data_IF_362960230843
#
_entry.id   IF_362960230843
#
_cell.length_a   1.000
_cell.length_b   1.000
_cell.length_c   1.000
_cell.angle_alpha   90.00
_cell.angle_beta   90.00
_cell.angle_gamma   90.00
#
_symmetry.space_group_name_H-M   'P 1'
#
loop_
_entity.id
_entity.type
_entity.pdbx_description
1 polymer ?
#
# COMPACT_ATOMS: atom_id res chain seq x y z
N UNK A 1 -10.27 -15.60 -35.36
CA UNK A 1 -12.01 -16.48 -34.67
C UNK A 1 -11.95 -16.03 -33.05
N UNK A 2 -12.90 -16.01 -32.97
CA UNK A 2 -13.40 -15.65 -31.68
C UNK A 2 -14.53 -16.96 -30.93
N UNK A 3 -13.47 -17.14 -30.10
CA UNK A 3 -14.33 -18.25 -28.89
C UNK A 3 -15.23 -17.78 -27.97
N UNK A 4 -16.22 -18.06 -28.18
CA UNK A 4 -17.78 -17.66 -27.04
C UNK A 4 -17.40 -18.80 -25.77
N UNK A 5 -16.92 -18.72 -24.85
CA UNK A 5 -17.39 -19.46 -23.38
C UNK A 5 -18.34 -19.61 -22.83
N UNK A 6 -18.67 -20.45 -22.41
CA UNK A 6 -20.13 -20.34 -20.81
C UNK A 6 -19.87 -19.75 -20.10
N UNK A 7 -20.26 -18.90 -19.38
CA UNK A 7 -20.06 -18.28 -18.02
C UNK A 7 -19.93 -19.24 -17.00
N UNK A 8 -20.21 -20.18 -17.43
CA UNK A 8 -19.63 -21.49 -16.03
C UNK A 8 -17.83 -22.40 -16.48
N UNK A 9 -17.18 -21.58 -17.41
CA UNK A 9 -15.83 -22.14 -17.97
C UNK A 9 -15.34 -20.63 -17.97
N UNK A 10 -14.13 -20.86 -17.51
CA UNK A 10 -12.87 -20.42 -17.45
C UNK A 10 -12.02 -20.62 -18.37
N UNK A 11 -11.66 -19.68 -19.55
CA UNK A 11 -10.80 -19.59 -20.44
C UNK A 11 -9.07 -20.77 -20.07
N UNK A 12 -8.96 -21.85 -20.79
CA UNK A 12 -8.27 -22.40 -20.43
C UNK A 12 -8.13 -22.53 -19.57
N UNK A 13 -9.03 -23.31 -18.02
CA UNK A 13 -8.93 -23.64 -17.47
C UNK A 13 -9.54 -24.77 -16.95
N UNK A 14 -9.35 -25.90 -16.27
CA UNK A 14 -10.43 -26.84 -15.80
C UNK A 14 -10.74 -26.76 -14.26
N UNK A 15 -11.28 -25.30 -14.10
CA UNK A 15 -12.13 -25.19 -13.03
C UNK A 15 -13.43 -24.38 -13.39
N UNK A 16 -14.30 -24.55 -12.63
CA UNK A 16 -15.68 -24.07 -12.48
C UNK A 16 -15.54 -22.55 -11.92
N UNK A 17 -15.84 -21.40 -12.07
CA UNK A 17 -16.02 -20.28 -11.60
C UNK A 17 -16.09 -20.15 -10.49
N UNK A 18 -17.35 -20.99 -9.74
CA UNK A 18 -17.70 -20.78 -8.50
C UNK A 18 -16.52 -21.80 -7.46
N UNK A 19 -16.31 -22.16 -8.04
CA UNK A 19 -15.01 -23.18 -7.39
C UNK A 19 -13.55 -22.25 -6.89
N UNK A 20 -13.66 -21.40 -8.31
CA UNK A 20 -12.22 -20.93 -8.44
C UNK A 20 -12.69 -19.60 -7.47
N UNK A 21 -13.46 -18.78 -7.44
CA UNK A 21 -14.06 -17.47 -6.48
C UNK A 21 -14.07 -17.88 -5.38
N UNK A 22 -14.38 -19.38 -4.62
CA UNK A 22 -14.88 -19.92 -3.32
C UNK A 22 -13.00 -19.85 -2.92
N UNK A 23 -11.90 -20.32 -3.77
CA UNK A 23 -10.59 -20.83 -3.54
C UNK A 23 -9.96 -19.47 -3.58
N UNK A 24 -10.31 -18.21 -4.44
CA UNK A 24 -9.54 -17.03 -4.61
C UNK A 24 -9.87 -16.46 -3.02
N UNK A 25 -11.24 -16.27 -2.31
CA UNK A 25 -12.17 -15.92 -1.01
C UNK A 25 -11.47 -16.41 -0.05
N UNK A 26 -10.91 -17.60 -0.10
CA UNK A 26 -10.37 -18.09 0.78
C UNK A 26 -8.77 -18.06 1.31
N UNK A 27 -8.06 -17.94 -0.14
CA UNK A 27 -6.70 -17.36 -0.33
C UNK A 27 -6.86 -15.96 0.32
N UNK A 28 -7.61 -15.12 0.10
CA UNK A 28 -8.21 -13.48 0.24
C UNK A 28 -8.24 -13.62 2.25
N UNK A 29 -8.90 -14.41 2.43
CA UNK A 29 -8.96 -14.72 4.36
C UNK A 29 -7.97 -15.11 4.59
N UNK A 30 -6.75 -15.85 4.31
CA UNK A 30 -5.22 -15.89 4.71
C UNK A 30 -5.31 -17.63 4.86
N UNK A 31 -5.86 -18.32 4.16
CA UNK A 31 -5.38 -19.84 3.68
C UNK A 31 -4.32 -19.92 3.14
N UNK A 32 -3.37 -20.71 3.15
CA UNK A 32 -2.53 -21.25 1.82
C UNK A 32 -3.06 -21.57 0.53
N UNK A 33 -2.29 -21.43 -0.64
CA UNK A 33 -2.67 -22.07 -1.55
C UNK A 33 -3.32 -23.49 -1.54
N UNK A 34 -2.66 -24.42 -0.68
CA UNK A 34 -2.15 -25.88 -0.01
C UNK A 34 -3.57 -25.99 0.19
N UNK A 35 -3.94 -25.54 1.11
CA UNK A 35 -5.27 -25.78 2.17
C UNK A 35 -7.07 -25.06 1.25
N UNK A 36 -6.80 -23.81 0.43
CA UNK A 36 -7.33 -23.40 -0.28
C UNK A 36 -7.86 -25.09 -1.79
N UNK A 37 -7.01 -25.26 -1.90
CA UNK A 37 -6.32 -26.97 -3.10
C UNK A 37 -7.19 -27.83 -2.01
N UNK A 38 -7.38 -27.78 -1.45
CA UNK A 38 -7.75 -29.32 -0.07
C UNK A 38 -8.97 -29.43 -0.01
N UNK A 39 -9.29 -27.77 0.28
CA UNK A 39 -10.94 -27.39 0.59
C UNK A 39 -11.67 -27.31 -0.96
N UNK A 40 -11.53 -26.99 -1.97
CA UNK A 40 -11.96 -26.77 -2.91
C UNK A 40 -11.35 -28.15 -3.52
N UNK A 41 -10.99 -29.20 -3.70
CA UNK A 41 -10.90 -30.14 -4.60
C UNK A 41 -10.00 -29.79 -6.23
N UNK A 42 -8.92 -28.37 -5.75
CA UNK A 42 -8.37 -28.27 -7.33
C UNK A 42 -7.06 -28.10 -6.73
N UNK A 43 -6.19 -28.71 -7.61
CA UNK A 43 -4.98 -28.84 -7.79
C UNK A 43 -3.74 -27.26 -7.45
N UNK A 44 -3.02 -27.06 -5.98
CA UNK A 44 -2.18 -26.26 -5.64
C UNK A 44 -2.07 -25.12 -7.23
N UNK A 45 -1.30 -26.11 -7.86
CA UNK A 45 -0.74 -25.50 -9.25
C UNK A 45 -1.65 -24.47 -10.29
N UNK A 46 -3.18 -24.91 -10.37
CA UNK A 46 -3.96 -24.50 -10.95
C UNK A 46 -4.41 -23.37 -10.42
N UNK A 47 -4.74 -23.18 -8.77
CA UNK A 47 -5.18 -22.15 -8.38
C UNK A 47 -3.61 -20.59 -8.38
N UNK A 48 -2.35 -20.93 -8.53
CA UNK A 48 -1.75 -20.40 -8.22
C UNK A 48 -1.30 -19.67 -10.20
N UNK A 49 -1.31 -20.53 -10.83
CA UNK A 49 -1.81 -20.54 -12.60
C UNK A 49 -2.42 -19.19 -12.60
N UNK A 50 -4.17 -19.36 -12.12
CA UNK A 50 -5.35 -18.51 -11.82
C UNK A 50 -4.75 -17.21 -11.12
N UNK A 51 -4.24 -17.21 -10.07
CA UNK A 51 -3.64 -16.11 -9.53
C UNK A 51 -2.83 -15.24 -10.65
N UNK A 52 -1.29 -15.63 -11.05
CA UNK A 52 -0.50 -14.97 -12.16
C UNK A 52 -1.38 -14.61 -13.43
N UNK A 53 -2.41 -15.14 -13.79
CA UNK A 53 -2.80 -15.05 -14.76
C UNK A 53 -3.87 -13.98 -14.78
N UNK A 54 -4.57 -13.71 -13.69
CA UNK A 54 -5.35 -12.18 -13.00
C UNK A 54 -4.35 -11.23 -13.11
N UNK A 55 -2.86 -11.27 -12.98
CA UNK A 55 -1.94 -10.54 -12.54
C UNK A 55 -0.83 -10.00 -13.87
N UNK A 56 -2.06 -10.48 -14.75
CA UNK A 56 -1.25 -10.02 -16.41
C UNK A 56 -1.26 -8.79 -16.77
N UNK A 57 -2.47 -8.02 -16.22
CA UNK A 57 -3.22 -6.94 -16.26
C UNK A 57 -2.32 -5.94 -15.28
N UNK A 58 -2.05 -4.52 -15.91
CA UNK A 58 -1.51 -3.63 -14.48
C UNK A 58 -2.76 -3.18 -13.68
N UNK A 59 -2.46 -3.01 -12.61
CA UNK A 59 -3.62 -2.59 -11.36
C UNK A 59 -4.02 -1.04 -11.91
N UNK A 60 -3.10 -0.02 -12.38
CA UNK A 60 -3.73 1.04 -13.12
C UNK A 60 -4.65 0.72 -14.08
N UNK A 61 -4.80 0.16 -14.82
CA UNK A 61 -5.42 -0.37 -16.17
C UNK A 61 -7.00 -0.98 -15.72
N UNK A 62 -6.84 -1.59 -14.74
CA UNK A 62 -7.84 -2.24 -14.16
C UNK A 62 -9.06 -1.60 -13.25
N UNK A 63 -8.20 -0.73 -12.46
CA UNK A 63 -8.48 0.61 -11.82
C UNK A 63 -9.40 1.61 -12.42
N UNK A 64 -8.48 1.97 -13.67
CA UNK A 64 -8.92 3.77 -14.64
C UNK A 64 -10.39 2.80 -15.45
N UNK A 65 -10.61 1.34 -15.86
CA UNK A 65 -11.67 0.47 -16.33
C UNK A 65 -12.82 1.00 -15.51
N UNK A 66 -12.59 0.72 -13.82
CA UNK A 66 -13.60 0.85 -12.60
C UNK A 66 -13.88 2.61 -12.64
N UNK A 67 -13.42 3.28 -14.22
CA UNK A 67 -13.81 4.70 -13.38
C UNK A 67 -13.28 5.90 -12.51
N UNK A 68 -12.10 4.80 -11.69
CA UNK A 68 -11.85 5.46 -10.91
C UNK A 68 -10.52 6.22 -10.99
N UNK A 69 -10.24 8.10 -10.60
CA UNK A 69 -9.79 8.88 -11.17
C UNK A 69 -8.51 8.43 -10.62
N UNK A 70 -7.03 8.84 -11.31
CA UNK A 70 -5.99 8.87 -11.01
C UNK A 70 -5.27 9.38 -9.61
N UNK A 71 -4.81 8.98 -8.99
CA UNK A 71 -4.50 9.36 -7.96
C UNK A 71 -3.21 10.81 -7.86
N UNK A 72 -3.84 11.65 -7.46
CA UNK A 72 -2.60 13.07 -7.32
C UNK A 72 -1.96 12.90 -5.89
N UNK A 73 -2.60 12.31 -5.00
CA UNK A 73 -2.31 12.30 -3.63
C UNK A 73 -2.01 10.98 -3.34
N UNK A 74 -0.72 10.49 -2.77
CA UNK A 74 -0.76 8.26 -2.26
C UNK A 74 0.40 8.25 -1.03
N UNK A 75 0.02 7.35 -0.45
CA UNK A 75 0.57 6.54 0.60
C UNK A 75 2.34 5.83 -0.62
N UNK A 76 3.32 6.06 -0.36
CA UNK A 76 4.03 4.82 -0.68
C UNK A 76 4.98 4.76 0.17
N UNK A 77 5.54 3.06 0.25
CA UNK A 77 5.99 2.38 1.30
C UNK A 77 6.61 1.18 0.30
N UNK A 78 7.28 0.50 1.41
CA UNK A 78 7.56 -0.98 1.22
C UNK A 78 7.49 -2.28 2.10
N UNK A 79 6.69 -3.09 1.66
CA UNK A 79 6.47 -4.01 3.07
C UNK A 79 8.00 -5.22 2.12
N UNK A 80 8.64 -5.37 3.53
CA UNK A 80 9.73 -6.90 3.34
C UNK A 80 8.76 -8.23 3.38
N UNK A 81 9.32 -8.90 2.80
CA UNK A 81 9.03 -10.43 2.79
C UNK A 81 9.83 -11.49 2.40
N UNK A 82 9.89 -12.83 2.52
CA UNK A 82 10.97 -14.02 1.91
C UNK A 82 10.97 -14.59 0.49
N UNK A 83 11.57 -14.50 -0.01
CA UNK A 83 11.73 -15.72 -1.06
C UNK A 83 12.85 -16.66 -0.95
N UNK A 84 12.17 -17.74 -0.60
CA UNK A 84 13.12 -18.84 0.18
C UNK A 84 13.85 -18.32 1.19
N UNK A 85 15.20 -18.24 1.50
CA UNK A 85 16.01 -17.48 2.16
C UNK A 85 16.13 -16.24 2.43
N UNK A 86 15.69 -15.78 1.09
CA UNK A 86 16.44 -14.08 0.69
C UNK A 86 15.06 -13.44 0.62
N UNK A 87 15.65 -11.79 1.08
CA UNK A 87 14.63 -10.95 1.82
C UNK A 87 14.04 -10.23 0.22
N UNK A 88 13.11 -10.26 -0.27
CA UNK A 88 12.49 -9.38 -1.22
C UNK A 88 11.80 -8.49 -0.36
N UNK A 89 11.49 -7.43 -1.36
CA UNK A 89 10.62 -6.46 -1.38
C UNK A 89 9.47 -5.62 -1.98
N UNK A 90 8.54 -5.26 -1.45
CA UNK A 90 7.29 -5.11 -2.20
C UNK A 90 6.82 -3.82 -2.14
N UNK A 91 7.66 -2.60 -3.05
CA UNK A 91 7.14 -1.53 -3.21
C UNK A 91 5.85 -1.14 -3.60
N UNK A 92 4.96 -0.71 -2.64
CA UNK A 92 3.71 -0.53 -2.77
C UNK A 92 2.90 1.17 -2.82
N UNK A 93 2.22 1.44 -3.64
CA UNK A 93 1.25 2.56 -3.83
C UNK A 93 -0.02 2.66 -3.20
N UNK A 94 -0.59 3.17 -2.44
CA UNK A 94 -1.84 3.14 -2.06
C UNK A 94 -2.90 4.31 -1.86
N UNK A 95 -3.82 4.74 -2.71
CA UNK A 95 -4.41 6.09 -2.65
C UNK A 95 -5.72 5.58 -2.13
N UNK A 96 -6.46 5.98 -1.24
CA UNK A 96 -7.60 5.78 -0.43
C UNK A 96 -7.52 4.29 0.03
N UNK A 97 -8.62 3.47 -0.20
CA UNK A 97 -8.83 1.96 -0.06
C UNK A 97 -8.18 0.91 -0.73
N UNK A 98 -7.55 1.43 -1.96
CA UNK A 98 -7.01 1.17 -3.08
C UNK A 98 -5.65 0.86 -2.89
N UNK A 99 -4.91 -0.33 -3.68
CA UNK A 99 -3.88 -0.73 -4.00
C UNK A 99 -3.00 -0.53 -5.72
N UNK A 100 -2.53 0.75 -5.80
CA UNK A 100 -2.82 1.09 -7.39
C UNK A 100 -0.73 0.42 -7.74
N UNK A 101 -0.60 0.17 -7.04
CA UNK A 101 0.88 -0.61 -7.19
C UNK A 101 1.32 -1.23 -6.39
N UNK A 102 1.68 -2.29 -6.53
CA UNK A 102 2.53 -3.45 -5.94
C UNK A 102 3.60 -4.65 -6.64
N UNK A 103 4.66 -3.56 -6.30
CA UNK A 103 5.75 -4.09 -7.02
C UNK A 103 6.55 -5.59 -6.22
N UNK A 104 7.45 -6.09 -6.74
CA UNK A 104 8.49 -7.26 -6.17
C UNK A 104 9.41 -6.88 -6.76
N UNK A 105 10.28 -6.95 -5.68
CA UNK A 105 12.27 -6.60 -5.77
C UNK A 105 12.75 -7.46 -5.17
N UNK A 106 13.91 -7.99 -5.36
CA UNK A 106 15.00 -8.33 -4.78
C UNK A 106 16.06 -7.60 -4.46
N UNK A 107 16.03 -6.20 -4.34
CA UNK A 107 17.05 -5.63 -4.08
C UNK A 107 16.08 -4.31 -2.96
N UNK A 108 16.84 -3.71 -1.72
CA UNK A 108 16.57 -2.84 -1.25
C UNK A 108 16.95 -1.31 -1.70
N UNK A 109 17.93 -1.55 -2.64
CA UNK A 109 18.39 -0.06 -3.49
C UNK A 109 17.45 0.76 -4.25
N UNK A 110 18.15 2.10 -4.20
CA UNK A 110 16.83 3.24 -4.68
C UNK A 110 16.62 2.44 -6.39
N UNK A 111 17.38 2.61 -7.04
CA UNK A 111 17.21 1.67 -8.66
C UNK A 111 16.65 0.68 -8.80
N UNK A 112 16.73 -0.33 -7.66
CA UNK A 112 15.35 -1.42 -8.00
C UNK A 112 13.89 -1.13 -7.21
N UNK A 113 14.08 0.35 -6.60
CA UNK A 113 12.50 0.70 -6.58
C UNK A 113 12.42 1.55 -7.39
N UNK A 114 13.04 2.38 -8.00
CA UNK A 114 12.46 3.20 -9.31
C UNK A 114 12.35 2.51 -10.31
N UNK A 115 12.76 1.25 -10.36
CA UNK A 115 12.10 0.75 -11.77
C UNK A 115 10.92 0.02 -11.21
N UNK A 116 10.82 -1.06 -10.01
CA UNK A 116 9.42 -1.08 -9.88
C UNK A 116 8.05 0.34 -9.60
N UNK A 117 8.80 1.55 -9.07
CA UNK A 117 7.71 2.44 -9.20
C UNK A 117 7.38 2.91 -10.55
N UNK A 118 8.34 2.75 -11.21
CA UNK A 118 8.56 3.37 -12.55
C UNK A 118 7.15 2.77 -13.52
N UNK A 119 6.82 1.59 -13.32
CA UNK A 119 5.97 1.05 -13.58
C UNK A 119 4.62 1.27 -13.56
N UNK A 120 4.50 1.95 -12.61
CA UNK A 120 3.15 2.70 -11.93
C UNK A 120 3.17 4.21 -12.44
N UNK A 121 4.29 4.56 -13.14
CA UNK A 121 4.33 6.00 -13.39
C UNK A 121 4.49 5.78 -15.40
N UNK A 122 4.96 4.71 -15.30
CA UNK A 122 4.44 4.36 -16.56
C UNK A 122 3.12 3.71 -17.40
N UNK A 123 2.52 3.37 -16.30
CA UNK A 123 1.11 2.78 -16.47
C UNK A 123 0.01 4.41 -16.66
N UNK A 124 0.33 4.86 -15.27
CA UNK A 124 -0.64 6.21 -15.57
C UNK A 124 -0.50 7.04 -16.51
N UNK A 125 1.10 7.14 -17.05
CA UNK A 125 1.35 8.01 -18.75
C UNK A 125 0.84 7.59 -19.35
N UNK A 126 0.80 6.77 -19.72
CA UNK A 126 -0.52 5.59 -21.08
C UNK A 126 -1.63 6.06 -20.48
N UNK A 127 -2.57 6.36 -19.80
CA UNK A 127 -4.09 6.85 -19.67
C UNK A 127 -4.07 8.50 -19.69
N UNK A 128 -2.99 9.46 -19.47
CA UNK A 128 -2.90 10.48 -18.97
C UNK A 128 -1.50 10.93 -18.98
N UNK A 129 -1.02 11.39 -20.05
CA UNK A 129 -0.04 12.22 -20.98
C UNK A 129 0.65 13.37 -19.48
N UNK A 130 -0.52 14.03 -18.97
CA UNK A 130 -0.59 15.00 -18.39
C UNK A 130 -0.65 15.27 -16.63
N UNK A 131 -0.87 13.43 -16.55
CA UNK A 131 -0.65 13.65 -15.05
C UNK A 131 0.21 13.70 -14.15
N UNK A 132 0.02 14.45 -13.07
CA UNK A 132 1.07 15.46 -12.18
C UNK A 132 0.62 14.50 -10.77
N UNK A 133 1.74 14.21 -9.97
CA UNK A 133 1.68 13.39 -8.61
C UNK A 133 2.00 15.74 -7.84
N UNK A 134 1.07 15.10 -7.26
CA UNK A 134 0.92 16.40 -5.94
C UNK A 134 1.94 16.55 -5.09
N UNK A 135 1.23 14.98 -4.45
CA UNK A 135 2.04 14.59 -3.01
C UNK A 135 2.32 13.26 -2.90
N UNK A 136 3.34 12.72 -2.19
CA UNK A 136 3.14 11.39 -1.54
C UNK A 136 3.72 11.20 0.03
N UNK A 137 3.13 10.79 1.07
CA UNK A 137 3.49 10.36 2.22
C UNK A 137 4.53 9.36 2.14
N UNK A 138 5.01 9.29 3.20
CA UNK A 138 6.24 8.08 3.51
C UNK A 138 6.26 7.82 4.48
N UNK A 139 7.11 6.39 4.78
CA UNK A 139 7.29 6.14 6.35
C UNK A 139 8.93 6.84 6.76
N UNK A 140 9.84 7.57 5.44
CA UNK A 140 10.55 8.13 5.03
C UNK A 140 11.95 7.01 5.24
N UNK A 141 11.35 6.03 4.46
CA UNK A 141 12.71 5.21 3.82
C UNK A 141 13.91 5.75 2.48
N UNK A 142 14.96 5.67 2.79
CA UNK A 142 15.94 6.54 1.80
C UNK A 142 15.64 6.00 0.60
N UNK A 143 15.64 4.81 0.35
CA UNK A 143 15.47 4.19 -0.98
C UNK A 143 14.39 4.27 -1.76
N UNK A 144 13.06 5.24 -0.94
CA UNK A 144 11.47 5.18 -1.40
C UNK A 144 11.88 6.57 -2.18
N UNK A 145 12.43 7.25 -0.75
CA UNK A 145 12.11 8.81 -1.12
C UNK A 145 13.15 9.23 -2.62
N UNK A 146 14.28 8.33 -2.60
CA UNK A 146 15.47 8.71 -3.33
C UNK A 146 14.43 8.14 -5.39
N UNK A 147 13.62 7.50 -4.48
CA UNK A 147 12.96 7.08 -6.12
C UNK A 147 11.90 7.54 -6.89
N UNK A 148 10.88 8.56 -5.47
CA UNK A 148 9.85 9.15 -5.79
C UNK A 148 10.58 10.27 -6.04
N UNK A 149 11.75 10.75 -5.77
CA UNK A 149 12.35 12.20 -6.07
C UNK A 149 12.77 11.64 -8.05
N UNK A 150 13.13 10.80 -7.90
CA UNK A 150 13.44 10.68 -9.37
C UNK A 150 12.52 10.65 -10.42
N UNK A 151 11.04 9.75 -9.73
CA UNK A 151 9.93 9.23 -11.13
C UNK A 151 9.22 10.36 -10.72
N UNK A 152 9.14 11.47 -9.65
CA UNK A 152 7.57 12.58 -9.05
C UNK A 152 8.50 14.08 -8.89
N UNK A 153 9.34 14.15 -9.61
CA UNK A 153 10.37 15.74 -9.06
C UNK A 153 9.56 16.83 -8.90
N UNK A 154 8.52 17.14 -9.06
CA UNK A 154 7.29 18.03 -8.79
C UNK A 154 6.56 17.62 -7.66
N UNK A 155 6.58 16.57 -7.47
CA UNK A 155 5.59 16.24 -5.80
C UNK A 155 6.34 16.59 -4.55
N UNK A 156 5.21 16.94 -3.29
CA UNK A 156 5.79 16.69 -2.19
C UNK A 156 5.99 15.55 -1.90
N UNK A 157 6.48 15.73 -0.63
CA UNK A 157 7.14 14.11 0.24
C UNK A 157 6.93 14.44 1.27
N UNK A 158 5.72 14.22 1.79
CA UNK A 158 5.43 14.07 3.38
C UNK A 158 6.06 12.89 4.35
N UNK A 159 6.20 12.96 5.25
CA UNK A 159 6.63 11.78 6.70
C UNK A 159 5.41 11.59 7.11
N UNK A 160 4.91 10.24 7.25
CA UNK A 160 4.10 9.79 8.26
C UNK A 160 4.21 10.57 9.41
N UNK A 161 2.71 11.26 10.04
CA UNK A 161 2.84 11.07 11.31
C UNK A 161 3.02 10.26 12.50
N UNK A 162 1.98 8.89 11.98
CA UNK A 162 2.13 7.99 13.06
C UNK A 162 3.30 7.33 13.32
N UNK A 163 3.99 7.45 12.11
CA UNK A 163 5.37 6.33 12.26
C UNK A 163 6.30 7.39 12.72
N UNK A 164 6.28 8.98 12.99
CA UNK A 164 7.05 9.82 14.08
C UNK A 164 6.87 9.37 15.40
N UNK A 165 5.15 9.24 15.71
CA UNK A 165 5.20 9.56 16.85
C UNK A 165 5.74 7.65 17.68
N UNK A 166 5.72 6.78 16.38
CA UNK A 166 6.19 5.58 17.35
C UNK A 166 7.37 5.48 16.66
N UNK A 167 8.77 5.73 16.07
CA UNK A 167 9.94 5.83 16.21
C UNK A 167 10.83 6.68 16.97
N UNK A 168 9.87 7.53 17.76
CA UNK A 168 10.39 8.56 19.15
C UNK A 168 10.68 7.78 20.19
N UNK A 169 10.33 6.66 20.54
CA UNK A 169 10.82 6.10 21.31
C UNK A 169 11.83 5.39 21.28
N UNK A 170 12.49 4.79 20.30
CA UNK A 170 13.57 4.02 19.77
C UNK A 170 14.46 5.44 19.94
N UNK A 171 14.63 6.83 19.90
CA UNK A 171 15.04 7.81 19.84
C UNK A 171 16.14 7.81 21.08
N UNK A 172 15.33 7.16 22.64
CA UNK A 172 14.98 7.51 23.69
C UNK A 172 15.75 6.14 24.26
N UNK A 173 16.75 6.56 25.07
CA UNK A 173 17.73 5.32 25.83
C UNK A 173 17.97 5.61 27.21
N UNK A 174 17.88 4.79 27.99
CA UNK A 174 18.38 4.74 29.20
C UNK A 174 17.42 5.15 30.24
N UNK A 175 16.23 5.16 29.63
CA UNK A 175 15.48 6.18 30.72
C UNK A 175 13.92 5.25 30.68
N UNK A 176 12.65 5.40 32.13
CA UNK A 176 12.03 4.81 32.11
C UNK A 176 10.85 4.67 31.60
N UNK A 177 10.29 3.39 31.46
CA UNK A 177 9.36 3.23 30.83
C UNK A 177 8.15 4.01 30.70
N UNK A 178 7.35 4.47 31.98
CA UNK A 178 6.57 5.68 32.29
C UNK A 178 6.64 6.95 31.90
N UNK A 179 8.43 7.37 31.86
CA UNK A 179 8.70 8.83 31.27
C UNK A 179 8.73 8.69 29.64
N UNK A 180 8.93 7.39 28.94
CA UNK A 180 8.87 6.97 27.45
C UNK A 180 7.63 7.24 27.22
N UNK A 181 6.75 6.53 27.68
CA UNK A 181 5.37 6.61 27.43
C UNK A 181 4.89 7.88 27.29
N UNK A 182 5.12 9.05 28.90
CA UNK A 182 4.71 10.56 28.59
C UNK A 182 5.04 11.20 27.50
N UNK A 183 6.52 11.13 27.29
CA UNK A 183 7.29 11.65 25.89
C UNK A 183 6.52 11.54 24.69
N UNK A 184 6.37 10.14 24.38
CA UNK A 184 5.61 9.80 23.20
C UNK A 184 4.29 10.19 23.13
N UNK A 185 3.18 10.15 24.16
CA UNK A 185 2.19 10.58 24.28
C UNK A 185 1.95 12.37 24.29
N UNK A 186 2.66 13.18 24.57
CA UNK A 186 3.07 14.38 24.25
C UNK A 186 3.32 15.00 22.88
N UNK A 187 4.59 13.70 22.35
CA UNK A 187 4.66 14.23 20.73
C UNK A 187 3.65 13.60 19.93
N UNK A 188 2.80 12.85 20.06
CA UNK A 188 1.71 12.49 19.53
C UNK A 188 0.60 14.03 19.74
N UNK A 189 0.21 14.50 20.55
CA UNK A 189 -0.57 15.52 21.19
C UNK A 189 0.11 16.57 19.90
N UNK A 190 1.22 16.80 20.16
CA UNK A 190 1.67 18.16 19.83
C UNK A 190 1.43 17.85 18.00
N UNK A 191 1.69 16.95 17.65
CA UNK A 191 2.05 16.81 16.15
C UNK A 191 0.44 16.93 15.37
N UNK A 192 -0.59 15.87 16.34
CA UNK A 192 -1.66 15.86 15.92
C UNK A 192 -2.86 17.40 16.20
N UNK A 193 -2.81 17.34 17.00
CA UNK A 193 -3.33 19.29 17.49
C UNK A 193 -2.65 20.06 17.12
N UNK A 194 -1.82 20.10 16.21
CA UNK A 194 -0.75 20.99 15.20
C UNK A 194 -2.00 20.41 13.55
N UNK A 195 -1.75 19.59 13.46
CA UNK A 195 -2.55 19.05 12.01
C UNK A 195 -3.88 20.19 12.15
N UNK A 196 -4.82 19.62 13.25
CA UNK A 196 -5.97 20.21 12.99
C UNK A 196 -6.46 21.42 13.83
N UNK A 197 -5.39 22.51 14.49
CA UNK A 197 -5.59 24.09 14.25
C UNK A 197 -5.31 24.09 12.85
N UNK A 198 -6.59 24.76 12.53
CA UNK A 198 -6.49 26.10 11.42
C UNK A 198 -5.72 27.29 11.49
N UNK A 199 -4.95 27.15 10.67
CA UNK A 199 -4.13 28.48 10.57
C UNK A 199 -2.90 28.54 10.93
N UNK A 200 -2.20 27.21 11.83
CA UNK A 200 -1.20 26.72 12.07
C UNK A 200 -0.08 27.10 10.90
N UNK A 201 0.77 28.04 11.05
CA UNK A 201 2.35 28.18 10.00
C UNK A 201 2.83 27.47 10.34
N UNK A 202 3.80 26.95 9.68
CA UNK A 202 5.11 25.74 9.60
C UNK A 202 6.05 26.72 10.52
N UNK A 203 5.96 27.68 10.72
CA UNK A 203 6.99 28.35 11.81
C UNK A 203 6.77 28.34 13.05
N UNK A 204 5.16 27.67 13.34
CA UNK A 204 4.76 27.71 14.67
C UNK A 204 5.01 26.27 14.97
N UNK A 205 5.15 25.39 14.34
CA UNK A 205 4.92 23.73 14.08
C UNK A 205 6.31 23.89 14.51
N UNK A 206 7.74 24.28 13.60
CA UNK A 206 9.09 24.09 14.22
C UNK A 206 9.50 25.41 15.39
N UNK A 207 8.93 26.06 16.04
CA UNK A 207 8.93 26.42 17.55
C UNK A 207 8.38 25.70 18.28
N UNK A 208 7.71 24.59 18.27
CA UNK A 208 6.67 23.72 19.44
C UNK A 208 7.95 22.72 19.26
N UNK A 209 8.38 21.96 17.81
CA UNK A 209 9.29 20.81 17.88
C UNK A 209 10.63 21.30 18.72
N UNK A 210 10.84 22.46 18.31
CA UNK A 210 11.95 22.71 19.08
C UNK A 210 11.73 23.02 20.74
N UNK A 211 11.05 23.73 21.02
CA UNK A 211 10.46 23.38 22.36
C UNK A 211 9.98 22.12 23.28
N UNK A 212 9.75 21.31 22.25
CA UNK A 212 9.71 19.39 22.62
C UNK A 212 10.92 18.88 22.84
N UNK A 213 11.61 19.14 21.65
CA UNK A 213 13.10 18.64 22.15
C UNK A 213 14.16 19.51 23.29
N UNK A 214 13.70 20.53 23.28
CA UNK A 214 14.53 20.85 25.37
C UNK A 214 13.35 20.19 25.96
N UNK A 215 12.30 20.32 26.10
CA UNK A 215 11.48 19.59 27.07
C UNK A 215 12.18 17.93 27.48
N UNK A 216 12.79 17.38 26.37
CA UNK A 216 12.86 15.84 26.38
C UNK A 216 14.53 15.85 26.92
N UNK A 217 15.07 17.15 26.47
CA UNK A 217 16.72 17.55 27.28
C UNK A 217 16.55 17.57 28.53
N UNK A 218 15.56 18.28 29.53
CA UNK A 218 14.96 18.46 30.98
C UNK A 218 14.95 17.21 31.32
N UNK A 219 13.94 16.39 30.76
CA UNK A 219 13.13 15.38 31.58
C UNK A 219 14.03 14.10 31.22
N UNK A 220 14.75 13.50 30.41
CA UNK A 220 15.37 12.59 29.71
C UNK A 220 16.66 12.36 29.57
N UNK A 221 17.32 13.79 30.18
CA UNK A 221 18.55 14.13 29.79
C UNK A 221 18.92 14.52 28.60
N UNK A 222 19.96 15.30 28.28
CA UNK A 222 20.71 16.12 27.47
C UNK A 222 21.01 15.35 26.52
N UNK A 223 21.83 14.21 26.13
CA UNK A 223 21.84 13.64 25.24
C UNK A 223 20.65 13.35 24.52
N UNK A 224 19.64 12.75 25.26
CA UNK A 224 18.55 12.20 24.82
C UNK A 224 17.68 13.40 23.96
N UNK A 225 18.00 14.79 24.88
CA UNK A 225 17.45 15.87 24.26
C UNK A 225 18.34 16.26 22.60
N UNK A 226 19.37 15.77 22.57
CA UNK A 226 20.25 15.86 21.48
C UNK A 226 20.35 15.26 20.25
N UNK A 227 20.13 13.92 20.36
CA UNK A 227 19.13 13.09 19.68
C UNK A 227 18.31 13.40 19.49
N UNK A 228 17.14 13.55 19.89
CA UNK A 228 15.37 13.93 19.25
C UNK A 228 15.90 15.39 18.36
N UNK A 229 16.35 16.52 18.96
CA UNK A 229 16.65 17.68 17.90
C UNK A 229 17.09 16.85 16.62
N UNK A 230 17.96 16.25 17.09
CA UNK A 230 18.73 15.86 15.61
C UNK A 230 18.03 15.16 14.15
N UNK A 231 16.89 14.25 14.80
CA UNK A 231 16.18 13.37 14.22
C UNK A 231 15.49 14.25 14.03
N UNK A 232 14.84 15.31 14.39
CA UNK A 232 13.66 16.45 14.49
C UNK A 232 14.48 17.15 12.87
N UNK A 233 15.68 17.77 12.82
CA UNK A 233 15.74 18.89 11.84
C UNK A 233 15.72 17.94 10.79
N UNK A 234 16.20 16.24 10.56
CA UNK A 234 16.37 15.63 9.65
C UNK A 234 15.13 15.50 8.74
N UNK A 235 14.23 15.25 9.79
CA UNK A 235 12.63 14.75 9.65
C UNK A 235 12.10 15.94 9.18
N UNK A 236 11.61 17.14 9.91
CA UNK A 236 10.67 18.13 10.01
C UNK A 236 10.76 18.44 8.66
N UNK A 237 11.43 18.15 7.32
CA UNK A 237 10.75 18.87 5.92
C UNK A 237 9.38 18.03 5.56
N UNK A 238 9.51 16.60 5.94
CA UNK A 238 8.73 15.67 5.30
C UNK A 238 7.09 16.20 6.39
N UNK A 239 7.66 16.61 7.68
CA UNK A 239 6.22 16.89 8.38
C UNK A 239 5.66 17.95 7.79
N UNK A 240 6.58 19.02 7.92
CA UNK A 240 6.20 20.38 6.69
C UNK A 240 5.40 20.38 5.57
N UNK A 241 5.70 18.98 4.90
CA UNK A 241 5.01 19.27 3.89
C UNK A 241 3.09 18.81 3.85
N UNK A 242 3.73 17.89 4.84
CA UNK A 242 1.68 17.26 5.42
C UNK A 242 1.41 18.30 6.27
N UNK A 243 1.63 19.41 6.90
CA UNK A 243 1.03 20.21 7.72
C UNK A 243 0.97 21.72 6.65
N UNK A 244 1.20 21.94 5.44
CA UNK A 244 0.94 22.87 4.55
C UNK A 244 -0.06 23.00 3.55
N UNK A 245 -0.14 21.32 3.35
CA UNK A 245 -1.12 20.85 2.04
C UNK A 245 -1.98 19.62 2.66
N UNK A 246 -3.47 20.30 2.83
CA UNK A 246 -4.76 20.36 3.79
C UNK A 246 -4.79 18.64 3.16
N UNK A 247 -4.87 18.17 1.32
CA UNK A 247 -5.44 16.86 0.59
C UNK A 247 -4.00 16.43 1.29
N UNK A 248 -2.66 16.54 1.54
CA UNK A 248 -1.55 15.44 1.95
C UNK A 248 -2.09 14.27 2.90
N UNK A 249 -1.99 13.36 2.54
CA UNK A 249 -2.09 12.23 3.39
C UNK A 249 -0.95 12.36 4.97
N UNK A 250 -2.26 12.29 6.26
CA UNK A 250 -1.41 12.33 7.63
C UNK A 250 -0.73 11.32 7.98
N UNK A 251 -1.90 9.76 7.64
CA UNK A 251 -0.80 8.91 8.01
C UNK A 251 -0.77 7.89 7.03
N UNK A 252 0.30 6.46 7.06
CA UNK A 252 0.02 5.71 6.28
C UNK A 252 -0.91 4.04 6.93
N UNK A 253 -1.69 4.30 7.92
CA UNK A 253 -2.83 3.61 8.42
C UNK A 253 -3.02 2.85 6.98
N UNK A 254 -3.64 3.62 6.11
CA UNK A 254 -4.33 2.55 4.82
C UNK A 254 -3.60 2.05 3.90
N UNK A 255 -2.36 2.34 3.70
CA UNK A 255 -1.38 1.37 3.25
C UNK A 255 -0.79 0.25 4.37
N UNK A 256 -0.54 0.17 6.05
CA UNK A 256 -0.96 -0.57 6.55
C UNK A 256 -1.28 -1.37 6.33
N UNK A 257 -2.66 -1.53 6.52
CA UNK A 257 -3.84 -2.49 6.42
C UNK A 257 -3.62 -2.98 5.17
N UNK A 258 -3.18 -2.85 4.09
CA UNK A 258 -2.90 -2.76 2.51
C UNK A 258 -2.09 -3.92 2.59
N UNK A 259 -0.80 -3.77 3.44
CA UNK A 259 0.65 -4.61 3.40
C UNK A 259 0.32 -5.84 4.79
N UNK A 260 -1.10 -5.25 5.54
CA UNK A 260 -1.24 -6.61 6.41
C UNK A 260 -2.40 -7.48 5.78
N UNK A 261 -3.28 -7.22 4.83
CA UNK A 261 -3.80 -7.79 4.42
C UNK A 261 -2.91 -8.83 2.98
N UNK A 262 -2.36 -8.19 2.53
CA UNK A 262 -1.11 -8.90 1.70
C UNK A 262 -0.31 -9.63 2.72
N UNK A 263 0.40 -9.59 3.67
CA UNK A 263 1.39 -10.42 4.04
C UNK A 263 0.44 -11.40 5.07
N UNK A 264 -0.83 -11.66 5.35
CA UNK A 264 -1.57 -12.62 5.92
C UNK A 264 -1.30 -13.59 4.81
N UNK A 265 -1.60 -13.43 3.43
CA UNK A 265 -1.18 -14.26 2.82
C UNK A 265 0.38 -14.65 1.91
N UNK A 266 0.94 -14.26 2.19
CA UNK A 266 2.34 -14.35 1.71
C UNK A 266 2.58 -15.41 3.20
N UNK A 267 2.51 -15.53 4.66
CA UNK A 267 2.69 -16.18 5.38
C UNK A 267 2.21 -17.42 5.25
N UNK A 268 0.72 -17.05 5.41
CA UNK A 268 0.21 -18.87 5.10
C UNK A 268 1.37 -19.51 3.96
N UNK A 269 1.45 -18.82 3.22
CA UNK A 269 2.76 -19.71 2.01
C UNK A 269 3.74 -19.45 2.53
N UNK A 270 4.43 -19.15 3.41
CA UNK A 270 5.59 -19.29 3.82
C UNK A 270 6.51 -18.76 2.88
N UNK A 271 5.84 -17.26 2.23
CA UNK A 271 6.69 -16.41 1.25
C UNK A 271 6.63 -17.00 -0.16
N UNK A 272 7.90 -16.40 -0.76
CA UNK A 272 7.97 -16.83 -2.15
C UNK A 272 8.75 -17.90 -2.53
N UNK A 273 8.25 -18.82 -3.36
CA UNK A 273 9.14 -20.26 -4.03
C UNK A 273 9.75 -20.49 -4.45
N UNK A 274 10.02 -19.22 -5.69
CA UNK A 274 10.74 -19.18 -6.74
C UNK A 274 11.19 -17.61 -7.16
N UNK A 275 12.33 -17.54 -7.41
CA UNK A 275 12.38 -16.03 -7.95
C UNK A 275 12.33 -15.78 -9.14
N UNK A 276 12.05 -14.29 -9.87
CA UNK A 276 11.60 -13.89 -10.88
C UNK A 276 10.55 -13.44 -11.19
N UNK A 277 10.31 -12.92 -12.63
CA UNK A 277 9.36 -12.12 -12.91
C UNK A 277 7.95 -12.50 -13.15
N UNK A 278 7.73 -14.13 -12.64
CA UNK A 278 6.59 -14.50 -12.17
C UNK A 278 5.69 -14.07 -10.81
N UNK A 279 6.53 -14.08 -9.93
CA UNK A 279 6.43 -13.27 -8.70
C UNK A 279 5.59 -12.00 -8.96
N UNK A 280 6.03 -11.32 -9.93
CA UNK A 280 5.35 -9.73 -10.26
C UNK A 280 3.41 -10.20 -10.78
N UNK A 281 3.36 -11.02 -11.31
CA UNK A 281 2.27 -11.55 -11.62
C UNK A 281 1.43 -11.85 -10.55
N UNK A 282 2.11 -12.50 -9.93
CA UNK A 282 1.26 -12.97 -9.05
C UNK A 282 1.09 -12.52 -7.29
N UNK A 283 1.81 -11.01 -7.30
CA UNK A 283 1.51 -10.17 -6.38
C UNK A 283 0.32 -9.24 -6.90
N UNK A 284 0.38 -8.53 -8.25
CA UNK A 284 -0.35 -8.08 -8.69
C UNK A 284 -1.88 -9.08 -8.94
N UNK A 285 -2.18 -10.14 -9.24
CA UNK A 285 -2.92 -11.07 -9.04
C UNK A 285 -3.81 -11.27 -7.46
N UNK A 286 -3.07 -10.72 -6.76
CA UNK A 286 -3.13 -11.02 -5.18
C UNK A 286 -4.24 -9.66 -5.24
N UNK A 287 -3.41 -8.61 -5.13
CA UNK A 287 -4.03 -7.39 -4.94
C UNK A 287 -5.48 -7.04 -5.78
N UNK A 288 -5.13 -7.65 -6.88
CA UNK A 288 -6.78 -7.28 -7.81
C UNK A 288 -7.64 -8.28 -7.05
N UNK A 289 -7.21 -9.15 -6.84
CA UNK A 289 -8.60 -9.86 -5.78
C UNK A 289 -8.81 -9.06 -3.99
N UNK A 290 -7.42 -8.56 -4.06
CA UNK A 290 -8.12 -7.39 -2.36
C UNK A 290 -8.61 -6.05 -3.14
N UNK A 291 -8.63 -5.94 -4.06
CA UNK A 291 -8.91 -4.45 -4.86
C UNK A 291 -10.81 -4.84 -5.07
N UNK A 292 -11.01 -5.92 -5.22
CA UNK A 292 -12.20 -6.44 -5.96
C UNK A 292 -13.30 -6.79 -5.10
N UNK A 293 -12.86 -7.82 -3.98
CA UNK A 293 -13.34 -8.45 -2.95
C UNK A 293 -13.88 -7.70 -1.96
N UNK A 294 -15.57 -8.20 -2.03
CA UNK A 294 -16.41 -7.02 -0.62
C UNK A 294 -15.77 -7.43 0.76
N UNK A 295 -15.84 -6.11 1.49
CA UNK A 295 -15.37 -6.20 2.75
C UNK A 295 -16.60 -7.55 3.61
N UNK A 296 -16.15 -7.73 4.62
CA UNK A 296 -17.08 -8.72 5.46
C UNK A 296 -18.55 -7.83 6.04
N UNK A 297 -19.43 -8.50 6.47
CA UNK A 297 -20.58 -8.22 6.61
C UNK A 297 -20.76 -7.51 7.68
N UNK A 298 -19.58 -7.80 9.03
CA UNK A 298 -18.96 -6.96 9.99
C UNK A 298 -18.94 -5.62 10.29
N UNK A 299 -18.19 -5.24 8.83
CA UNK A 299 -17.11 -4.29 8.48
C UNK A 299 -18.38 -3.40 8.44
N UNK A 300 -18.00 -1.30 8.37
CA UNK A 300 -19.09 -0.63 8.09
C UNK A 300 -19.49 -0.56 6.88
N UNK A 301 -18.41 -0.79 5.78
CA UNK A 301 -18.76 -0.62 3.94
C UNK A 301 -18.87 -2.32 4.27
N UNK A 302 -19.53 -3.09 4.45
CA UNK A 302 -20.19 -4.52 4.29
C UNK A 302 -20.80 -4.81 2.72
N UNK A 303 -20.14 -5.70 2.49
CA UNK A 303 -20.70 -5.61 0.58
C UNK A 303 -19.94 -4.80 -0.12
N UNK A 304 -19.36 -3.90 -0.12
CA UNK A 304 -18.70 -2.84 -0.97
C UNK A 304 -17.17 -3.58 -1.01
N UNK A 305 -16.25 -3.41 -2.28
CA UNK A 305 -15.02 -3.46 -2.03
C UNK A 305 -14.21 -2.41 -2.20
N UNK A 306 -12.76 -2.26 -2.35
CA UNK A 306 -11.72 -0.80 -2.03
C UNK A 306 -12.55 -0.36 -3.34
N UNK A 307 -12.60 -0.93 -4.48
CA UNK A 307 -13.09 0.46 -5.57
C UNK A 307 -14.60 0.68 -5.25
N UNK A 308 -15.72 0.17 -4.91
CA UNK A 308 -16.55 1.44 -4.77
C UNK A 308 -16.57 2.06 -3.92
N UNK A 309 -15.84 1.71 -2.36
CA UNK A 309 -15.80 2.89 -1.25
C UNK A 309 -14.88 4.14 -2.21
N UNK A 310 -14.50 4.09 -2.95
CA UNK A 310 -13.31 4.87 -3.57
C UNK A 310 -14.49 5.94 -4.73
N UNK A 311 -15.69 5.06 -5.08
CA UNK A 311 -16.47 5.90 -6.43
C UNK A 311 -16.29 4.99 -7.15
N UNK A 312 -15.20 4.08 -7.46
CA UNK A 312 -15.59 3.69 -8.59
C UNK A 312 -17.01 2.64 -8.89
N UNK A 313 -16.48 2.38 -10.43
CA UNK A 313 -17.73 1.64 -10.72
C UNK A 313 -17.40 -0.02 -11.55
N UNK A 314 -17.90 -1.00 -10.71
CA UNK A 314 -17.96 -2.27 -11.28
C UNK A 314 -19.04 -3.04 -12.51
N UNK A 315 -18.87 -3.72 -13.06
CA UNK A 315 -19.33 -4.27 -14.47
C UNK A 315 -20.22 -4.94 -14.08
N UNK A 316 -20.46 -5.39 -13.01
CA UNK A 316 -21.39 -6.51 -12.36
C UNK A 316 -21.83 -6.22 -10.49
N UNK A 317 -22.32 -6.88 -10.19
CA UNK A 317 -22.64 -7.47 -8.42
C UNK A 317 -21.91 -8.15 -8.35
N UNK A 318 -21.48 -9.38 -9.09
CA UNK A 318 -20.50 -10.22 -8.20
C UNK A 318 -18.58 -10.33 -9.06
N UNK A 319 -18.58 -10.17 -7.84
CA UNK A 319 -16.70 -9.49 -7.56
C UNK A 319 -15.94 -10.51 -8.04
N UNK A 320 -16.35 -11.95 -8.34
CA UNK A 320 -15.51 -12.59 -9.15
C UNK A 320 -15.44 -12.26 -10.62
N UNK A 321 -16.57 -12.47 -10.71
CA UNK A 321 -17.07 -11.80 -12.46
C UNK A 321 -16.16 -10.40 -12.48
N UNK A 322 -16.28 -9.49 -11.89
CA UNK A 322 -15.57 -8.71 -12.02
C UNK A 322 -13.96 -8.91 -12.32
N UNK A 323 -13.16 -9.51 -11.70
CA UNK A 323 -12.00 -9.78 -11.51
C UNK A 323 -11.79 -10.44 -12.57
N UNK A 324 -12.82 -11.05 -13.30
CA UNK A 324 -12.57 -11.55 -14.59
C UNK A 324 -12.50 -10.62 -15.66
N UNK A 325 -13.45 -10.21 -15.65
CA UNK A 325 -13.70 -9.45 -16.92
C UNK A 325 -12.64 -8.22 -16.99
N UNK A 326 -12.35 -7.53 -15.76
CA UNK A 326 -11.38 -6.54 -15.80
C UNK A 326 -10.08 -6.78 -15.94
N UNK A 327 -9.97 -7.93 -15.70
CA UNK A 327 -8.39 -8.90 -15.54
C UNK A 327 -7.64 -9.39 -17.01
N UNK A 328 -9.11 -9.55 -18.05
CA UNK A 328 -9.16 -10.34 -19.08
C UNK A 328 -8.63 -9.90 -19.95
N UNK A 329 -8.08 -8.19 -20.02
CA UNK A 329 -7.18 -7.51 -21.19
C UNK A 329 -8.66 -7.36 -22.23
N UNK A 330 -9.64 -7.18 -22.50
CA UNK A 330 -10.64 -6.72 -23.37
C UNK A 330 -12.39 -6.91 -23.27
N UNK A 331 -13.05 -6.41 -22.51
CA UNK A 331 -13.87 -5.78 -23.00
C UNK A 331 -14.23 -4.62 -22.17
N UNK A 332 -14.11 -3.31 -22.57
CA UNK A 332 -14.59 -2.47 -21.79
C UNK A 332 -16.62 -2.85 -21.85
N UNK A 333 -16.83 -2.44 -20.65
CA UNK A 333 -18.55 -2.64 -20.16
C UNK A 333 -18.62 -1.18 -20.75
N UNK A 334 -19.11 -0.57 -21.66
CA UNK A 334 -19.75 1.26 -22.30
C UNK A 334 -20.87 1.19 -21.00
N UNK A 335 -20.82 2.55 -20.44
CA UNK A 335 -21.81 2.81 -19.53
C UNK A 335 -22.97 2.62 -19.97
#
# INVERSE_FOLDING_TARGET
MFTVLPHFVLRYRQMQPEVAGEALLATHGGLSLAQCAVICHIAPMALSRLVRALGEQSLVTVLTRCALPLPVYFRADEKHSNCLTDRVYLPTIVSGRVIWHLGYTESKSAEAFTRSYGEFQHAVSQHELSYRVHGVLTDGFDSTIQSLRTLFPGARLGNCLLHAVNKLPGKLTAIASPVRKALRSRFHVLLYRARHRKGLRVFALGQRLRRFANYVATTAGVANGARVRHWIQEKKVGWYAVFEDPQMPVTSTLLDQAHHAIERKLFAMKGFHHPGGSQQAFVTGLTHVYNLVPYQRRAKQADQCGVDVEGGRLPTQDWFLNVQILTSGGISVSP
#
